data_IF_036651955802
#
_entry.id   IF_036651955802
#
_cell.length_a   1.000
_cell.length_b   1.000
_cell.length_c   1.000
_cell.angle_alpha   90.00
_cell.angle_beta   90.00
_cell.angle_gamma   90.00
#
_symmetry.space_group_name_H-M   'P 1'
#
loop_
_entity.id
_entity.type
_entity.pdbx_description
1 polymer ?
#
# COMPACT_ATOMS: atom_id res chain seq x y z
N UNK A 1 1.44 9.60 10.70
CA UNK A 1 1.51 7.69 10.65
C UNK A 1 -0.11 7.30 10.83
N UNK A 2 -0.41 6.45 9.08
CA UNK A 2 -1.36 5.96 9.36
C UNK A 2 -1.48 3.97 9.18
N UNK A 3 -2.49 3.49 9.23
CA UNK A 3 -2.46 1.71 9.68
C UNK A 3 -3.86 1.45 9.09
N UNK A 4 -3.65 0.55 8.78
CA UNK A 4 -4.69 -0.56 7.42
C UNK A 4 -4.92 -1.49 7.92
N UNK A 5 -5.97 -2.01 7.87
CA UNK A 5 -5.82 -3.82 8.05
C UNK A 5 -6.26 -4.21 6.75
N UNK A 6 -5.71 -4.49 5.45
CA UNK A 6 -5.82 -4.96 4.46
C UNK A 6 -6.88 -6.62 4.17
N UNK A 7 -7.48 -6.56 3.50
CA UNK A 7 -8.48 -7.72 3.47
C UNK A 7 -8.33 -8.26 2.38
N UNK A 8 -8.71 -10.02 2.22
CA UNK A 8 -8.47 -10.93 0.89
C UNK A 8 -6.84 -10.66 0.55
N UNK A 9 -5.62 -10.53 1.54
CA UNK A 9 -4.15 -10.83 1.35
C UNK A 9 -3.36 -11.35 2.19
N UNK A 10 -2.10 -11.65 2.34
CA UNK A 10 -1.99 -12.30 3.18
C UNK A 10 -0.95 -11.49 4.24
N UNK A 11 -0.56 -10.32 3.87
CA UNK A 11 -0.32 -9.22 4.97
C UNK A 11 -1.82 -9.02 5.84
N UNK A 12 -1.24 -8.51 7.01
CA UNK A 12 -1.85 -8.65 8.38
C UNK A 12 -2.32 -7.06 8.88
N UNK A 13 -1.05 -6.15 8.53
CA UNK A 13 -1.29 -4.21 8.45
C UNK A 13 -0.63 -3.80 7.26
N UNK A 14 -0.88 -2.82 7.24
CA UNK A 14 -0.31 -1.89 6.40
C UNK A 14 0.08 -0.36 7.00
N UNK A 15 1.23 -0.04 7.63
CA UNK A 15 1.32 1.50 8.35
C UNK A 15 2.02 1.99 7.30
N UNK A 16 1.95 3.58 6.97
CA UNK A 16 2.43 4.30 6.25
C UNK A 16 2.77 5.99 6.74
N UNK A 17 3.45 6.65 6.08
CA UNK A 17 3.45 7.70 6.95
C UNK A 17 3.28 8.81 5.49
N UNK A 18 2.63 9.68 5.89
CA UNK A 18 3.03 11.02 4.10
C UNK A 18 3.09 12.23 4.50
N UNK A 19 4.06 13.01 3.87
CA UNK A 19 4.41 14.34 3.90
C UNK A 19 4.60 14.94 3.09
N UNK A 20 4.20 15.62 2.77
CA UNK A 20 3.89 17.35 1.69
C UNK A 20 2.97 16.30 0.40
N UNK A 21 2.12 15.62 0.60
CA UNK A 21 1.72 14.45 -0.37
C UNK A 21 2.58 13.34 -0.57
N UNK A 22 3.56 13.26 0.17
CA UNK A 22 4.58 11.82 -0.50
C UNK A 22 4.33 11.19 0.54
N UNK A 23 4.47 9.82 -0.05
CA UNK A 23 5.16 8.51 0.90
C UNK A 23 6.26 8.94 1.32
N UNK A 24 6.45 8.36 3.09
CA UNK A 24 7.82 8.65 3.59
C UNK A 24 8.57 7.00 3.67
N UNK A 25 7.63 6.22 4.21
CA UNK A 25 7.83 5.53 4.63
C UNK A 25 6.43 4.36 4.39
N UNK A 26 6.66 3.09 3.93
CA UNK A 26 5.59 1.84 4.18
C UNK A 26 5.95 0.85 4.85
N UNK A 27 5.57 -0.24 5.88
CA UNK A 27 5.71 -1.10 6.53
C UNK A 27 4.55 -2.64 6.35
N UNK A 28 4.47 -3.24 5.78
CA UNK A 28 4.11 -4.44 5.48
C UNK A 28 4.09 -5.06 6.70
N UNK A 29 3.05 -5.82 7.95
CA UNK A 29 3.42 -6.97 8.77
C UNK A 29 2.45 -8.34 7.47
N UNK A 30 3.23 -9.34 7.60
CA UNK A 30 2.76 -10.72 6.93
C UNK A 30 2.95 -10.40 5.96
N UNK A 31 3.04 -11.62 4.85
CA UNK A 31 3.22 -12.00 3.33
C UNK A 31 4.39 -12.32 2.87
N UNK A 32 4.44 -12.11 1.19
CA UNK A 32 6.06 -12.07 1.00
C UNK A 32 7.21 -11.28 1.07
N UNK A 33 8.16 -11.60 2.21
CA UNK A 33 8.85 -10.17 2.61
C UNK A 33 9.84 -9.45 1.69
N UNK A 34 10.46 -10.37 0.38
CA UNK A 34 11.26 -9.71 -0.25
C UNK A 34 10.05 -8.54 -1.60
N UNK A 35 9.27 -9.59 -1.58
CA UNK A 35 8.00 -8.61 -2.85
C UNK A 35 7.86 -7.40 -2.00
N UNK A 36 7.18 -7.45 -0.48
CA UNK A 36 6.79 -6.16 0.39
C UNK A 36 7.89 -5.40 0.62
N UNK A 37 8.94 -5.87 1.14
CA UNK A 37 10.28 -4.94 1.37
C UNK A 37 10.48 -3.89 -0.33
N UNK A 38 9.96 -4.53 -1.18
CA UNK A 38 10.04 -4.28 -2.56
C UNK A 38 9.27 -3.25 -3.20
N UNK A 39 7.63 -3.17 -2.94
CA UNK A 39 6.64 -2.68 -2.60
C UNK A 39 6.92 -1.41 -2.27
N UNK A 40 7.60 -1.47 -0.55
CA UNK A 40 7.64 -0.57 0.61
C UNK A 40 8.99 0.64 -0.54
N UNK A 41 9.90 0.07 -1.14
CA UNK A 41 11.32 1.02 -1.38
C UNK A 41 11.04 1.58 -2.93
N UNK A 42 9.88 0.84 -3.43
CA UNK A 42 9.64 1.59 -5.07
C UNK A 42 8.79 2.84 -4.54
N UNK A 43 7.79 2.67 -3.33
CA UNK A 43 6.79 3.65 -3.53
C UNK A 43 7.58 4.76 -2.21
N UNK A 44 8.36 5.07 -2.11
CA UNK A 44 9.23 5.78 -1.27
C UNK A 44 9.64 6.48 -1.70
N UNK A 45 9.00 8.02 -1.46
CA UNK A 45 9.12 9.91 -1.98
C UNK A 45 7.70 9.83 -3.30
N UNK A 46 7.57 8.64 -3.92
CA UNK A 46 6.24 8.67 -4.89
C UNK A 46 5.03 9.62 -4.36
N UNK A 47 4.51 10.60 -4.76
CA UNK A 47 3.03 11.14 -4.85
C UNK A 47 2.06 9.77 -4.76
N UNK A 48 1.11 10.54 -3.49
CA UNK A 48 -0.15 9.94 -3.32
C UNK A 48 -0.81 8.89 -4.16
N UNK A 49 -1.08 10.17 -5.13
CA UNK A 49 -2.27 9.98 -6.25
C UNK A 49 -1.30 8.74 -6.86
N UNK A 50 -0.08 9.42 -7.73
CA UNK A 50 0.69 8.48 -8.50
C UNK A 50 0.91 7.05 -7.90
N UNK A 51 0.83 6.37 -6.40
CA UNK A 51 0.70 5.16 -6.01
C UNK A 51 -0.15 5.12 -6.34
N UNK A 52 -1.40 5.34 -6.17
CA UNK A 52 -2.85 4.90 -6.47
C UNK A 52 -3.06 4.49 -7.32
N UNK A 53 -2.53 5.00 -8.48
CA UNK A 53 -2.53 4.82 -10.03
C UNK A 53 -1.61 3.73 -10.28
N UNK A 54 -0.59 3.72 -9.61
CA UNK A 54 0.00 2.61 -10.22
C UNK A 54 -0.05 0.79 -9.54
N UNK A 55 -0.61 1.00 -8.30
CA UNK A 55 -0.89 0.33 -7.57
C UNK A 55 -2.43 -0.15 -7.29
N UNK A 56 -3.33 0.17 -7.74
CA UNK A 56 -4.91 0.22 -7.78
C UNK A 56 -4.83 -1.16 -8.87
N UNK A 57 -5.90 -1.78 -8.34
CA UNK A 57 -6.45 -3.25 -9.25
C UNK A 57 -5.23 -4.20 -9.45
N UNK A 58 -4.09 -4.58 -8.77
CA UNK A 58 -3.02 -5.35 -9.07
C UNK A 58 -3.65 -6.50 -8.47
N UNK A 59 -3.69 -7.55 -9.03
CA UNK A 59 -4.41 -8.95 -8.33
C UNK A 59 -3.03 -9.71 -7.83
N UNK A 60 -3.51 -10.82 -7.21
CA UNK A 60 -2.11 -11.58 -6.57
C UNK A 60 -2.77 -13.02 -6.88
N UNK A 61 -2.54 -13.73 -7.95
CA UNK A 61 -3.05 -14.98 -8.54
C UNK A 61 -4.25 -15.43 -8.43
N UNK A 62 -5.10 -15.84 -7.70
CA UNK A 62 -6.30 -16.21 -7.80
C UNK A 62 -7.39 -15.31 -7.03
N UNK A 63 -6.38 -14.64 -6.06
CA UNK A 63 -7.54 -13.43 -5.14
C UNK A 63 -7.57 -12.40 -6.11
N UNK A 64 -8.80 -11.52 -6.16
CA UNK A 64 -9.43 -10.28 -6.74
C UNK A 64 -8.42 -9.09 -6.45
N UNK A 65 -7.62 -9.30 -5.74
CA UNK A 65 -6.81 -7.87 -5.06
C UNK A 65 -5.08 -8.63 -4.49
N UNK A 66 -4.29 -7.93 -4.50
CA UNK A 66 -2.98 -7.87 -3.84
C UNK A 66 -2.52 -6.89 -2.95
N UNK A 67 -1.29 -7.40 -2.24
CA UNK A 67 -0.99 -6.48 -1.29
C UNK A 67 -0.83 -4.85 -1.25
N UNK A 68 0.02 -4.69 -2.90
CA UNK A 68 0.05 -3.28 -3.48
C UNK A 68 -1.32 -2.70 -3.84
N UNK A 69 -2.12 -3.54 -3.93
CA UNK A 69 -3.58 -3.05 -4.35
C UNK A 69 -4.35 -2.25 -2.86
N UNK A 70 -3.77 -3.05 -2.34
CA UNK A 70 -4.36 -2.60 -0.55
C UNK A 70 -3.92 -1.40 -0.41
N UNK A 71 -2.62 -1.42 -0.41
CA UNK A 71 -2.07 -0.18 -0.04
C UNK A 71 -2.70 1.25 -1.12
N UNK A 72 -2.64 1.11 -2.21
CA UNK A 72 -3.76 2.02 -3.01
C UNK A 72 -5.03 2.25 -2.46
N UNK A 73 -5.83 1.53 -1.78
CA UNK A 73 -7.20 1.53 -1.08
C UNK A 73 -6.88 2.27 0.04
N UNK A 74 -6.19 1.77 0.93
CA UNK A 74 -5.57 2.23 1.82
C UNK A 74 -5.45 4.34 1.82
N UNK A 75 -4.67 4.41 1.02
CA UNK A 75 -4.07 5.57 0.60
C UNK A 75 -5.54 6.36 0.11
N UNK A 76 -6.49 6.11 -0.90
CA UNK A 76 -7.41 6.34 -1.40
C UNK A 76 -8.35 6.70 0.11
N UNK A 77 -8.74 5.86 1.07
CA UNK A 77 -9.60 5.86 1.80
C UNK A 77 -9.35 6.71 2.88
N UNK A 78 -7.82 6.71 4.06
CA UNK A 78 -7.49 7.36 4.78
C UNK A 78 -6.45 8.87 4.11
N UNK A 79 -6.62 8.98 3.22
CA UNK A 79 -5.42 10.13 3.02
C UNK A 79 -6.60 11.28 1.42
N UNK A 80 -6.65 10.47 0.33
CA UNK A 80 -7.43 11.74 -0.20
C UNK A 80 -9.13 11.25 -0.15
N UNK A 81 -9.70 10.29 0.51
CA UNK A 81 -11.13 10.75 0.95
C UNK A 81 -11.44 10.91 2.66
N UNK A 82 -10.43 11.48 3.27
CA UNK A 82 -10.64 11.88 4.52
C UNK A 82 -10.94 12.85 5.25
#
# INVERSE_FOLDING_TARGET
MYSYTPKGVCSKSINFEIVNDKITEVVFTGGCPGNLMGISSLVKGMGVQEAIKKLKGISCGDKSTSCPDQLALALEELVVNA
#
